data_IF_121593780268
#
_entry.id   IF_121593780268
#
_cell.length_a   1.000
_cell.length_b   1.000
_cell.length_c   1.000
_cell.angle_alpha   90.00
_cell.angle_beta   90.00
_cell.angle_gamma   90.00
#
_symmetry.space_group_name_H-M   'P 1'
#
loop_
_entity.id
_entity.type
_entity.pdbx_description
1 polymer ?
#
# COMPACT_ATOMS: atom_id res chain seq x y z
N UNK A 1 8.38 -42.54 10.59
CA UNK A 1 9.36 -41.57 10.93
C UNK A 1 9.21 -40.35 10.16
N UNK A 2 8.51 -39.24 10.43
CA UNK A 2 8.63 -38.19 9.59
C UNK A 2 10.33 -37.67 8.82
N UNK A 3 10.08 -37.34 7.74
CA UNK A 3 11.21 -37.32 7.19
C UNK A 3 11.74 -35.85 7.61
N UNK A 4 12.70 -35.32 8.15
CA UNK A 4 13.73 -34.05 8.34
C UNK A 4 13.72 -33.32 6.64
N UNK A 5 12.39 -32.54 6.35
CA UNK A 5 12.36 -32.47 5.04
C UNK A 5 12.88 -30.72 4.82
N UNK A 6 13.97 -30.76 5.06
CA UNK A 6 14.32 -29.24 4.50
C UNK A 6 14.00 -28.58 4.16
N UNK A 7 13.57 -27.53 4.72
CA UNK A 7 12.84 -26.02 4.27
C UNK A 7 13.40 -25.03 3.67
N UNK A 8 13.56 -24.63 2.25
CA UNK A 8 13.89 -23.85 1.51
C UNK A 8 13.39 -22.81 0.63
N UNK A 9 13.87 -21.91 0.84
CA UNK A 9 13.29 -20.76 -0.20
C UNK A 9 14.35 -19.42 -0.27
N UNK A 10 13.82 -18.78 -1.69
CA UNK A 10 14.98 -17.96 -2.06
C UNK A 10 14.30 -16.74 -2.81
N UNK A 11 14.23 -15.59 -3.18
CA UNK A 11 14.42 -14.92 -3.29
C UNK A 11 15.08 -13.91 -4.08
N UNK A 12 14.48 -12.52 -4.96
CA UNK A 12 16.05 -11.54 -5.30
C UNK A 12 15.19 -10.11 -4.68
N UNK A 13 16.22 -9.50 -4.02
CA UNK A 13 16.31 -8.20 -3.65
C UNK A 13 16.24 -7.26 -4.52
N UNK A 14 15.10 -6.75 -4.82
CA UNK A 14 14.59 -5.94 -6.04
C UNK A 14 15.74 -4.67 -6.21
N UNK A 15 16.26 -4.04 -6.88
CA UNK A 15 16.64 -2.58 -7.13
C UNK A 15 15.69 -1.48 -6.63
N UNK A 16 16.03 -0.58 -5.88
CA UNK A 16 15.48 0.36 -5.36
C UNK A 16 14.45 1.72 -6.43
N UNK A 17 13.69 1.72 -6.66
CA UNK A 17 12.94 2.38 -7.34
C UNK A 17 13.06 4.03 -6.96
N UNK A 18 12.62 5.00 -7.07
CA UNK A 18 12.88 6.30 -7.09
C UNK A 18 11.77 7.32 -7.06
N UNK A 19 11.18 7.68 -5.69
CA UNK A 19 9.99 8.78 -5.99
C UNK A 19 10.62 10.06 -6.59
N UNK A 20 10.15 10.61 -7.48
CA UNK A 20 10.69 12.20 -8.20
C UNK A 20 9.66 13.16 -7.94
N UNK A 21 9.78 14.25 -7.86
CA UNK A 21 8.69 15.29 -7.84
C UNK A 21 7.52 14.94 -6.88
N UNK A 22 7.85 14.83 -6.16
CA UNK A 22 6.53 14.89 -5.05
C UNK A 22 5.90 15.97 -4.86
N UNK A 23 4.51 16.42 -4.99
CA UNK A 23 3.37 17.15 -4.96
C UNK A 23 2.45 17.05 -3.99
N UNK A 24 2.16 18.32 -2.85
CA UNK A 24 0.74 18.00 -2.49
C UNK A 24 0.03 19.77 -2.56
N UNK A 25 -1.31 19.67 -3.45
CA UNK A 25 -1.73 20.82 -3.10
C UNK A 25 -3.42 20.31 -2.24
N UNK A 26 -3.24 21.18 -1.88
CA UNK A 26 -5.04 21.31 -0.65
C UNK A 26 -5.19 22.83 -0.76
N UNK A 27 -6.84 23.21 -1.20
CA UNK A 27 -8.12 22.40 -1.06
C UNK A 27 -7.82 21.93 -2.69
N UNK A 28 -7.97 20.82 -2.99
CA UNK A 28 -8.07 20.60 -4.86
C UNK A 28 -9.79 19.55 -5.18
N UNK A 29 -10.65 18.97 -3.86
CA UNK A 29 -11.54 18.46 -3.90
C UNK A 29 -12.52 19.00 -2.96
N UNK A 30 -13.66 19.26 -3.10
CA UNK A 30 -14.44 19.25 -2.28
C UNK A 30 -15.78 18.19 -2.02
N UNK A 31 -16.23 17.76 -0.92
CA UNK A 31 -17.28 16.75 -0.88
C UNK A 31 -18.32 17.48 -0.26
N UNK A 32 -19.21 17.73 -0.96
CA UNK A 32 -20.54 18.40 -0.64
C UNK A 32 -21.47 17.60 0.42
N UNK A 33 -21.49 15.90 0.26
CA UNK A 33 -21.84 15.21 1.11
C UNK A 33 -21.39 15.25 2.59
N UNK A 34 -20.24 14.93 2.97
CA UNK A 34 -19.73 15.07 3.94
C UNK A 34 -19.13 16.22 4.54
N UNK A 35 -18.89 17.25 3.57
CA UNK A 35 -18.70 18.74 3.72
C UNK A 35 -17.11 19.17 4.13
N UNK A 36 -15.81 18.26 3.47
CA UNK A 36 -14.98 18.33 3.79
C UNK A 36 -13.88 18.65 2.37
N UNK A 37 -13.43 19.02 2.63
CA UNK A 37 -11.93 19.15 1.58
C UNK A 37 -11.26 18.09 1.69
N UNK A 38 -10.90 17.95 0.34
CA UNK A 38 -9.21 16.88 0.21
C UNK A 38 -8.15 17.72 -0.63
N UNK A 39 -7.41 16.52 -0.45
CA UNK A 39 -5.99 17.14 -1.20
C UNK A 39 -5.47 16.03 -2.56
N UNK A 40 -4.83 16.59 -2.90
CA UNK A 40 -3.82 15.79 -3.78
C UNK A 40 -2.72 15.77 -3.81
N UNK A 41 -2.16 14.33 -3.64
CA UNK A 41 -1.02 14.18 -3.78
C UNK A 41 -0.36 13.26 -5.13
N UNK A 42 0.55 13.76 -5.65
CA UNK A 42 0.69 13.66 -6.88
C UNK A 42 2.43 13.32 -6.73
N UNK A 43 3.35 12.32 -7.74
CA UNK A 43 4.87 12.03 -7.75
C UNK A 43 5.07 11.42 -8.65
N UNK A 44 6.11 10.85 -8.98
CA UNK A 44 6.38 10.23 -10.16
C UNK A 44 7.45 9.17 -10.11
N UNK A 45 7.22 7.88 -10.31
CA UNK A 45 7.98 6.40 -10.30
C UNK A 45 8.56 6.61 -12.12
N UNK A 46 10.00 6.06 -11.90
CA UNK A 46 10.64 5.22 -13.15
C UNK A 46 11.00 4.36 -12.51
N UNK A 47 10.16 3.24 -14.01
CA UNK A 47 10.26 1.78 -13.72
C UNK A 47 11.34 1.63 -14.64
N UNK A 48 11.93 0.87 -14.14
CA UNK A 48 13.26 -0.20 -14.85
C UNK A 48 12.60 -1.45 -16.11
N UNK A 49 12.66 -1.03 -17.33
CA UNK A 49 12.48 -1.80 -18.59
C UNK A 49 12.78 -3.09 -18.76
N UNK A 50 14.16 -3.16 -17.90
CA UNK A 50 14.97 -4.71 -17.76
C UNK A 50 13.45 -6.24 -17.19
N UNK A 51 12.97 -5.83 -16.13
CA UNK A 51 12.14 -6.84 -15.82
C UNK A 51 11.17 -6.66 -14.97
N UNK A 52 10.14 -7.46 -14.70
CA UNK A 52 9.11 -7.10 -14.31
C UNK A 52 9.30 -6.25 -12.44
N UNK A 53 8.31 -5.18 -12.70
CA UNK A 53 9.00 -5.15 -10.88
C UNK A 53 7.35 -4.62 -10.51
N UNK A 54 7.38 -4.79 -9.37
CA UNK A 54 6.55 -4.69 -7.95
C UNK A 54 6.92 -4.04 -7.15
N UNK A 55 5.71 -3.07 -6.80
CA UNK A 55 5.77 -2.41 -5.50
C UNK A 55 5.17 -2.18 -4.55
N UNK A 56 5.24 -1.47 -3.35
CA UNK A 56 4.93 -1.59 -2.35
C UNK A 56 4.70 0.72 -1.66
N UNK A 57 3.67 1.51 -1.60
CA UNK A 57 3.30 2.56 -1.20
C UNK A 57 3.37 2.63 0.21
N UNK A 58 3.40 3.12 0.89
CA UNK A 58 3.22 3.44 2.20
C UNK A 58 3.29 5.39 2.50
N UNK A 59 1.94 5.84 2.60
CA UNK A 59 1.38 7.24 2.44
C UNK A 59 1.07 7.78 3.78
N UNK A 60 1.86 8.48 4.74
CA UNK A 60 1.62 9.09 6.22
C UNK A 60 1.16 10.39 6.03
N UNK A 61 0.36 10.42 6.97
CA UNK A 61 -0.35 12.05 6.55
C UNK A 61 -0.33 12.42 7.90
N UNK A 62 0.26 13.65 8.54
CA UNK A 62 0.57 14.02 9.52
C UNK A 62 -0.80 15.54 9.87
N UNK A 63 -1.56 15.31 10.97
CA UNK A 63 -2.26 16.43 11.14
C UNK A 63 -2.21 16.91 12.34
N UNK A 64 -2.40 18.27 12.71
CA UNK A 64 -2.09 18.80 13.63
C UNK A 64 -3.34 18.91 14.64
N UNK A 65 -3.57 18.23 15.91
CA UNK A 65 -4.28 19.14 16.63
C UNK A 65 -4.37 20.27 17.62
N UNK A 66 -5.10 20.86 17.22
CA UNK A 66 -5.67 22.33 18.09
C UNK A 66 -5.52 22.11 19.76
N UNK A 67 -6.25 20.88 19.60
CA UNK A 67 -7.01 20.73 21.14
C UNK A 67 -5.86 19.65 21.96
N UNK A 68 -4.92 19.17 21.40
CA UNK A 68 -4.14 18.57 21.87
C UNK A 68 -2.18 19.21 21.96
N UNK A 69 -2.16 19.69 21.05
CA UNK A 69 -1.02 20.60 20.14
C UNK A 69 -0.10 19.88 20.22
N UNK A 70 -0.28 18.76 19.62
CA UNK A 70 0.39 17.49 18.59
C UNK A 70 -0.05 17.06 17.52
N UNK A 71 0.88 16.70 16.93
CA UNK A 71 0.93 16.05 15.67
C UNK A 71 0.37 14.31 15.80
N UNK A 72 -0.71 14.03 14.95
CA UNK A 72 -1.32 12.70 14.87
C UNK A 72 -0.59 12.19 12.96
N UNK A 73 -0.54 11.25 13.42
CA UNK A 73 -0.36 10.22 12.32
C UNK A 73 -0.60 9.20 11.46
N UNK A 74 -1.56 9.29 10.64
CA UNK A 74 -2.61 8.15 9.86
C UNK A 74 -1.61 7.52 8.63
N UNK A 75 -2.22 6.33 8.42
CA UNK A 75 -1.28 5.72 7.47
C UNK A 75 -2.61 5.25 6.20
N UNK A 76 -2.49 5.99 5.18
CA UNK A 76 -3.41 5.92 3.66
C UNK A 76 -2.92 4.75 2.75
N UNK A 77 -4.33 3.77 3.14
CA UNK A 77 -3.81 2.82 2.35
C UNK A 77 -5.27 1.65 1.97
N UNK A 78 -6.16 2.62 1.73
CA UNK A 78 -7.74 2.05 1.89
C UNK A 78 -8.87 3.41 1.59
N UNK A 79 -10.22 3.17 1.27
CA UNK A 79 -11.05 3.84 1.09
C UNK A 79 -11.76 4.89 2.62
N UNK A 80 -11.35 4.43 3.39
CA UNK A 80 -11.30 5.33 4.75
C UNK A 80 -10.85 6.26 4.74
N UNK A 81 -9.48 6.27 4.14
CA UNK A 81 -8.39 7.28 3.68
C UNK A 81 -8.09 7.95 2.73
N UNK A 82 -7.99 7.16 1.60
CA UNK A 82 -7.81 7.71 0.53
C UNK A 82 -9.48 7.73 -0.64
N UNK A 83 -9.58 8.87 -0.77
CA UNK A 83 -10.99 9.48 -1.48
C UNK A 83 -11.18 9.06 -2.88
N UNK A 84 -10.01 8.67 -3.55
CA UNK A 84 -9.88 8.62 -5.11
C UNK A 84 -8.26 8.03 -5.13
N UNK A 85 -8.34 6.92 -4.88
CA UNK A 85 -6.62 5.68 -5.83
C UNK A 85 -6.63 6.10 -6.71
N UNK A 86 -5.43 6.30 -7.24
CA UNK A 86 -4.62 6.00 -8.48
C UNK A 86 -5.40 4.64 -9.40
N UNK A 87 -5.30 4.94 -10.63
CA UNK A 87 -5.43 3.58 -11.99
C UNK A 87 -4.91 2.93 -11.43
N UNK A 88 -3.84 3.31 -11.34
CA UNK A 88 -2.42 1.86 -11.05
C UNK A 88 -2.96 0.69 -9.71
N UNK A 89 -3.34 1.20 -8.88
CA UNK A 89 -4.15 1.04 -7.72
C UNK A 89 -5.18 0.29 -7.85
N UNK A 90 -6.31 0.70 -8.64
CA UNK A 90 -7.54 -0.23 -8.83
C UNK A 90 -7.01 -1.21 -9.68
N UNK A 91 -6.29 -1.42 -10.65
CA UNK A 91 -6.41 -2.48 -11.58
C UNK A 91 -5.96 -3.49 -10.82
N UNK A 92 -4.85 -3.16 -9.63
CA UNK A 92 -4.84 -4.62 -8.97
C UNK A 92 -5.99 -5.38 -8.25
N UNK A 93 -7.20 -4.71 -8.64
CA UNK A 93 -8.42 -5.56 -8.25
C UNK A 93 -8.39 -6.31 -6.86
N UNK A 94 -7.35 -5.03 -6.14
CA UNK A 94 -7.42 -5.57 -4.58
C UNK A 94 -8.15 -4.49 -3.44
N UNK A 95 -8.79 -3.41 -3.98
CA UNK A 95 -9.33 -2.35 -3.48
C UNK A 95 -10.28 -2.50 -2.35
N UNK A 96 -11.30 -3.32 -2.99
CA UNK A 96 -12.94 -4.08 -1.71
C UNK A 96 -12.27 -5.10 -1.05
N UNK A 97 -11.33 -5.52 -0.91
CA UNK A 97 -10.26 -6.26 0.23
C UNK A 97 -10.01 -5.16 1.50
N UNK A 98 -10.20 -4.15 1.35
CA UNK A 98 -9.18 -2.82 2.80
C UNK A 98 -8.11 -3.26 2.84
N UNK A 99 -7.07 -3.25 1.54
CA UNK A 99 -6.00 -2.98 1.64
C UNK A 99 -5.12 -2.45 3.02
N UNK A 100 -4.02 -3.44 3.30
CA UNK A 100 -3.34 -2.21 4.62
C UNK A 100 -1.97 -1.70 4.30
N UNK A 101 -1.63 -1.99 3.07
CA UNK A 101 -1.02 -1.31 2.43
C UNK A 101 -1.30 -0.89 0.63
N UNK A 102 -0.76 0.18 0.49
CA UNK A 102 -0.82 0.04 -1.17
C UNK A 102 0.35 -0.50 -2.14
N UNK A 103 -0.01 -1.90 -2.57
CA UNK A 103 0.67 -3.05 -3.39
C UNK A 103 0.42 -3.20 -4.76
N UNK A 104 1.33 -3.33 -5.91
CA UNK A 104 1.12 -3.13 -7.03
C UNK A 104 1.90 -3.92 -7.50
N UNK A 105 1.47 -4.08 -9.32
CA UNK A 105 2.77 -4.46 -10.42
C UNK A 105 2.92 -3.30 -11.16
N UNK A 106 3.92 -3.45 -11.87
CA UNK A 106 4.30 -2.09 -13.17
C UNK A 106 3.77 -2.15 -14.63
N UNK A 107 2.30 -3.10 -14.40
CA UNK A 107 1.97 -4.00 -15.82
C UNK A 107 1.31 -2.39 -16.42
N UNK A 108 0.71 -1.54 -16.04
CA UNK A 108 0.14 -0.57 -16.61
C UNK A 108 1.19 0.42 -16.97
N UNK A 109 2.48 0.40 -16.67
CA UNK A 109 3.59 1.74 -16.50
C UNK A 109 5.16 0.90 -17.15
N UNK A 110 5.03 -0.34 -17.45
CA UNK A 110 6.19 -0.67 -16.90
C UNK A 110 7.55 -0.10 -18.15
N UNK A 111 8.63 0.04 -18.01
CA UNK A 111 9.66 0.93 -18.48
C UNK A 111 9.73 2.13 -18.81
N UNK A 112 8.98 2.80 -18.47
CA UNK A 112 8.15 4.51 -18.39
C UNK A 112 7.74 5.02 -17.00
N UNK A 113 7.82 6.22 -16.88
CA UNK A 113 7.82 7.34 -15.90
C UNK A 113 6.13 7.34 -15.71
N UNK A 114 5.71 7.01 -14.60
CA UNK A 114 4.42 6.96 -14.62
C UNK A 114 3.72 7.92 -12.99
N UNK A 115 2.90 8.77 -13.35
CA UNK A 115 2.57 10.23 -12.10
C UNK A 115 1.84 9.49 -11.66
N UNK A 116 1.81 9.21 -10.34
CA UNK A 116 0.59 8.86 -9.19
C UNK A 116 0.05 10.16 -8.97
N UNK A 117 -1.63 9.90 -8.72
CA UNK A 117 -2.19 11.16 -8.04
C UNK A 117 -3.07 10.20 -6.96
N UNK A 118 -3.24 10.76 -6.17
CA UNK A 118 -3.75 10.34 -5.31
C UNK A 118 -5.04 11.63 -4.28
N UNK A 119 -6.58 11.30 -4.11
CA UNK A 119 -6.79 12.47 -3.63
C UNK A 119 -7.12 11.97 -2.08
N UNK A 120 -7.16 12.41 -0.66
CA UNK A 120 -6.86 11.89 0.18
C UNK A 120 -6.74 12.92 1.17
N UNK A 121 -7.58 12.99 2.61
CA UNK A 121 -7.92 14.01 3.51
C UNK A 121 -7.10 14.68 3.43
N UNK A 122 -7.31 16.45 3.91
CA UNK A 122 -6.73 17.58 4.20
C UNK A 122 -4.99 16.73 5.02
N UNK A 123 -3.93 16.98 5.11
CA UNK A 123 -2.76 16.72 5.19
C UNK A 123 -1.66 17.93 5.78
N UNK A 124 -1.12 18.70 6.70
CA UNK A 124 0.01 19.31 7.32
C UNK A 124 1.14 19.14 6.87
N UNK A 125 1.33 17.56 6.46
CA UNK A 125 2.56 16.99 5.79
C UNK A 125 2.38 15.84 5.50
N UNK A 126 2.98 15.13 4.25
CA UNK A 126 3.12 13.57 4.12
C UNK A 126 3.96 13.26 3.31
N UNK A 127 4.06 11.96 3.83
CA UNK A 127 5.39 11.70 3.90
C UNK A 127 5.41 10.21 3.12
N UNK A 128 5.98 9.83 2.03
CA UNK A 128 5.43 8.48 0.88
C UNK A 128 6.79 7.94 1.04
N UNK A 129 6.69 6.29 1.89
CA UNK A 129 7.49 5.92 1.53
C UNK A 129 7.44 4.35 0.35
N UNK A 130 8.55 4.64 -0.78
CA UNK A 130 8.55 3.35 -1.69
C UNK A 130 9.50 2.41 -1.29
N UNK A 131 8.76 1.20 -1.66
CA UNK A 131 9.56 -0.44 -1.73
C UNK A 131 9.52 -0.52 -3.15
N UNK A 132 10.54 -0.83 -3.38
CA UNK A 132 10.39 -2.21 -4.59
C UNK A 132 10.54 -3.14 -3.67
N UNK A 133 9.69 -3.77 -4.42
CA UNK A 133 9.27 -5.59 -3.38
C UNK A 133 9.51 -6.25 -4.49
N UNK A 134 9.82 -7.75 -3.69
CA UNK A 134 10.15 -9.06 -4.62
C UNK A 134 8.31 -9.61 -4.93
N UNK A 135 8.79 -10.20 -6.17
CA UNK A 135 7.27 -11.28 -6.69
C UNK A 135 6.70 -11.74 -5.60
N UNK A 136 7.55 -12.40 -4.71
CA UNK A 136 6.94 -13.28 -3.64
C UNK A 136 6.19 -12.46 -2.63
N UNK A 137 6.96 -11.11 -2.13
CA UNK A 137 6.28 -10.31 -1.47
C UNK A 137 4.79 -10.18 -1.98
N UNK A 138 5.18 -9.10 -3.39
CA UNK A 138 3.63 -8.87 -3.96
C UNK A 138 2.53 -9.88 -3.82
N UNK A 139 2.95 -11.33 -4.49
CA UNK A 139 2.06 -11.86 -4.18
C UNK A 139 1.35 -12.50 -2.46
N UNK A 140 2.58 -12.83 -1.79
CA UNK A 140 1.87 -12.67 -0.45
C UNK A 140 1.15 -11.46 -0.18
N UNK A 141 1.16 -10.16 -0.29
CA UNK A 141 0.05 -9.87 -0.01
C UNK A 141 -0.69 -9.49 -0.69
N UNK A 142 -1.30 -10.01 -1.64
CA UNK A 142 -2.79 -9.92 -2.44
C UNK A 142 -3.56 -11.05 -1.65
N UNK A 143 -2.85 -12.33 -1.46
CA UNK A 143 -3.15 -13.24 -0.92
C UNK A 143 -3.33 -13.05 0.77
N UNK A 144 -3.13 -12.42 1.31
CA UNK A 144 -3.06 -11.76 2.59
C UNK A 144 -4.01 -10.91 2.78
N UNK A 145 -4.08 -10.14 1.66
CA UNK A 145 -5.28 -8.64 2.11
C UNK A 145 -6.39 -9.69 1.32
N UNK A 146 -6.88 -10.39 0.99
CA UNK A 146 -8.04 -11.00 0.97
C UNK A 146 -8.38 -12.18 1.55
N UNK A 147 -7.78 -13.05 2.24
CA UNK A 147 -7.86 -13.84 3.64
C UNK A 147 -7.75 -13.15 4.78
N UNK A 148 -6.96 -12.55 4.79
CA UNK A 148 -7.53 -11.26 6.06
C UNK A 148 -9.53 -10.97 6.08
N UNK A 149 -9.51 -9.96 4.84
CA UNK A 149 -10.48 -9.49 5.06
C UNK A 149 -11.73 -10.62 5.03
N UNK A 150 -11.70 -11.56 4.22
CA UNK A 150 -12.42 -12.63 4.28
C UNK A 150 -12.73 -13.46 5.74
N UNK A 151 -11.30 -13.83 6.50
CA UNK A 151 -11.14 -14.43 7.94
C UNK A 151 -11.79 -12.75 9.28
N UNK A 152 -12.35 -12.13 8.43
CA UNK A 152 -12.34 -10.59 9.48
C UNK A 152 -11.32 -10.22 10.44
N UNK A 153 -10.64 -10.74 9.93
CA UNK A 153 -9.15 -10.73 10.46
C UNK A 153 -8.88 -8.93 11.47
N UNK A 154 -9.76 -7.99 10.76
CA UNK A 154 -9.76 -6.75 11.24
C UNK A 154 -10.62 -5.97 11.75
N UNK A 155 -12.37 -6.72 11.95
CA UNK A 155 -13.14 -6.19 12.87
C UNK A 155 -12.88 -7.11 13.93
N UNK A 156 -14.38 -6.55 14.72
CA UNK A 156 -13.97 -7.00 16.45
C UNK A 156 -15.33 -7.44 16.70
N UNK A 157 -15.38 -8.01 17.50
CA UNK A 157 -17.00 -8.74 18.46
C UNK A 157 -17.75 -9.85 17.29
N UNK A 158 -18.52 -9.73 17.73
CA UNK A 158 -19.75 -11.16 17.79
C UNK A 158 -19.75 -11.19 16.01
N UNK A 159 -19.69 -10.46 15.55
CA UNK A 159 -19.54 -10.24 13.76
C UNK A 159 -18.28 -11.37 13.13
N UNK A 160 -16.92 -11.39 13.66
CA UNK A 160 -16.11 -12.17 13.50
C UNK A 160 -16.62 -13.64 13.60
N UNK A 161 -16.99 -14.49 14.71
CA UNK A 161 -17.83 -15.36 14.84
C UNK A 161 -18.77 -15.69 13.67
N UNK A 162 -19.97 -14.95 13.49
CA UNK A 162 -20.85 -14.99 12.44
C UNK A 162 -21.24 -14.92 11.16
N UNK A 163 -19.53 -14.25 10.72
CA UNK A 163 -19.67 -14.17 9.08
C UNK A 163 -18.39 -14.13 8.82
N UNK A 164 -17.45 -14.48 9.71
CA UNK A 164 -16.15 -15.24 8.69
C UNK A 164 -16.22 -16.03 7.97
N UNK A 165 -15.67 -15.72 6.65
CA UNK A 165 -15.82 -16.97 5.54
C UNK A 165 -14.61 -17.89 5.80
N UNK A 166 -14.72 -18.89 4.89
CA UNK A 166 -13.50 -19.90 4.74
C UNK A 166 -12.75 -19.31 4.72
N UNK A 167 -11.41 -20.15 5.92
CA UNK A 167 -9.89 -19.73 5.30
C UNK A 167 -9.69 -19.93 3.95
N UNK A 168 -9.19 -18.10 2.96
CA UNK A 168 -8.31 -18.47 1.89
C UNK A 168 -7.24 -18.76 1.68
N UNK A 169 -6.43 -19.69 0.82
CA UNK A 169 -5.27 -20.26 1.00
C UNK A 169 -4.03 -18.86 0.68
N UNK A 170 -2.82 -19.55 1.47
CA UNK A 170 -2.29 -18.53 1.85
C UNK A 170 -0.75 -18.49 0.59
N UNK A 171 -0.22 -17.53 0.02
CA UNK A 171 1.17 -18.17 -0.89
C UNK A 171 1.81 -18.37 0.08
N UNK A 172 2.79 -19.50 -0.69
CA UNK A 172 3.75 -20.12 -0.01
C UNK A 172 5.30 -20.02 -1.34
N UNK A 173 6.21 -19.57 -0.63
CA UNK A 173 7.41 -20.20 -1.88
C UNK A 173 8.11 -21.07 -1.22
N UNK A 174 8.16 -21.18 -0.08
CA UNK A 174 8.72 -22.49 1.22
C UNK A 174 8.75 -24.27 0.52
N UNK A 175 9.27 -24.94 -0.33
CA UNK A 175 9.81 -25.77 -0.46
C UNK A 175 9.90 -26.49 0.70
N UNK A 176 8.53 -27.58 0.97
CA UNK A 176 8.99 -28.66 2.10
C UNK A 176 7.94 -27.78 3.71
N UNK A 177 7.46 -26.40 3.51
CA UNK A 177 6.69 -26.19 4.42
C UNK A 177 5.83 -25.04 3.98
N UNK A 178 5.37 -24.29 4.84
CA UNK A 178 4.57 -23.13 4.82
C UNK A 178 5.64 -21.36 5.21
N UNK A 179 5.54 -20.47 4.41
CA UNK A 179 6.14 -19.16 4.83
C UNK A 179 6.63 -18.62 3.27
N UNK A 180 6.82 -17.50 3.60
CA UNK A 180 7.58 -16.69 2.40
C UNK A 180 8.75 -16.05 2.22
N UNK A 181 9.24 -16.56 1.90
CA UNK A 181 11.22 -15.88 1.85
C UNK A 181 10.75 -14.68 1.01
N UNK A 182 10.56 -13.63 0.98
CA UNK A 182 10.65 -12.31 0.47
C UNK A 182 11.46 -11.32 0.99
N UNK A 183 11.56 -10.67 -0.26
CA UNK A 183 12.53 -8.93 0.03
C UNK A 183 11.99 -7.81 -0.52
N UNK A 184 12.40 -6.62 -0.08
CA UNK A 184 12.35 -5.34 -0.60
C UNK A 184 13.73 -4.03 -0.35
N UNK A 185 13.99 -3.55 -1.26
CA UNK A 185 14.40 -2.08 -0.76
C UNK A 185 13.72 -1.21 -1.21
N UNK A 186 14.17 0.37 -0.48
CA UNK A 186 13.04 1.18 0.70
C UNK A 186 13.51 2.44 -0.07
N UNK A 187 12.98 3.20 -0.95
CA UNK A 187 13.38 5.00 -0.94
C UNK A 187 12.32 5.66 -0.35
N UNK A 188 12.53 6.82 0.32
CA UNK A 188 12.01 7.86 0.99
C UNK A 188 11.65 8.80 0.72
N UNK A 189 11.01 9.49 0.16
CA UNK A 189 10.99 10.87 0.19
C UNK A 189 9.77 11.67 1.25
N UNK A 190 10.43 12.71 1.76
CA UNK A 190 9.38 13.57 2.56
C UNK A 190 9.46 14.58 1.46
N UNK A 191 8.01 15.18 2.49
CA UNK A 191 7.52 16.34 1.53
C UNK A 191 6.77 17.57 2.22
N UNK A 192 7.27 18.20 3.28
CA UNK A 192 6.47 19.40 4.12
C UNK A 192 5.44 19.94 3.25
N UNK A 193 4.41 19.96 3.63
CA UNK A 193 3.00 20.83 2.75
C UNK A 193 3.36 22.15 4.31
N UNK A 194 3.15 23.23 3.80
CA UNK A 194 2.49 23.95 4.81
C UNK A 194 1.66 24.46 3.89
N UNK A 195 0.38 24.28 4.95
CA UNK A 195 -1.26 25.10 4.65
C UNK A 195 -0.83 26.30 5.30
N UNK A 196 -1.42 27.05 4.21
CA UNK A 196 -1.61 28.16 4.99
C UNK A 196 -3.44 28.72 5.12
#
# INVERSE_FOLDING_TARGET
MLANTKMTGETIIPTPAVISNPEYKYPTFYDAMSQQNYGTLTFSINDNPEQENYYEILIYNSQFSDYTQEYWYTYESNYWTIYKPDIVIQNEGDWDFIPTTLFFSDELFNGKINIFSFITHASNSSYILLRSISKEYYYFRKYYTRHAFNAQLHTDGIHNLLFAGEPLDMYTNIKGGLGVCAAYSSTTATKIVVIQ
#
